data_IF_350403131443
#
_entry.id   IF_350403131443
#
_cell.length_a   1.000
_cell.length_b   1.000
_cell.length_c   1.000
_cell.angle_alpha   90.00
_cell.angle_beta   90.00
_cell.angle_gamma   90.00
#
_symmetry.space_group_name_H-M   'P 1'
#
loop_
_entity.id
_entity.type
_entity.pdbx_description
1 polymer ?
#
# COMPACT_ATOMS: atom_id res chain seq x y z
N UNK A 1 -55.16 7.00 32.07
CA UNK A 1 -53.55 7.70 32.31
C UNK A 1 -52.44 7.43 31.44
N UNK A 2 -52.45 7.53 30.48
CA UNK A 2 -50.76 6.70 29.83
C UNK A 2 -49.56 6.54 30.61
N UNK A 3 -49.16 5.69 30.91
CA UNK A 3 -47.85 5.68 31.48
C UNK A 3 -46.72 5.22 30.11
N UNK A 4 -46.09 6.03 29.50
CA UNK A 4 -44.74 5.58 29.09
C UNK A 4 -43.46 5.09 29.46
N UNK A 5 -43.89 3.96 28.75
CA UNK A 5 -42.26 3.12 28.34
C UNK A 5 -41.14 4.48 28.26
N UNK A 6 -40.11 4.29 29.52
CA UNK A 6 -38.93 4.97 28.96
C UNK A 6 -38.12 3.53 28.38
N UNK A 7 -37.91 3.08 27.37
CA UNK A 7 -36.94 2.45 26.67
C UNK A 7 -35.69 3.08 26.77
N UNK A 8 -34.87 3.20 27.83
CA UNK A 8 -33.29 3.05 27.53
C UNK A 8 -32.91 2.31 26.69
N UNK A 9 -32.61 1.97 25.08
CA UNK A 9 -31.63 1.64 24.46
C UNK A 9 -30.09 1.87 24.78
N UNK A 10 -29.58 1.42 25.85
CA UNK A 10 -28.07 1.36 26.10
C UNK A 10 -27.91 0.20 24.64
N UNK A 11 -26.99 1.52 23.98
CA UNK A 11 -26.41 0.76 22.63
C UNK A 11 -25.12 0.25 23.65
N UNK A 12 -25.16 -0.88 23.70
CA UNK A 12 -23.39 -1.58 24.21
C UNK A 12 -23.05 -1.37 22.69
N UNK A 13 -21.90 -0.09 22.82
CA UNK A 13 -20.72 0.35 21.58
C UNK A 13 -20.17 -1.10 21.64
N UNK A 14 -20.08 -1.68 20.59
CA UNK A 14 -18.97 -2.54 20.32
C UNK A 14 -18.01 -2.22 20.70
N UNK A 15 -16.65 -2.71 21.44
CA UNK A 15 -15.17 -2.06 21.59
C UNK A 15 -14.60 -2.50 20.22
N UNK A 16 -14.16 -1.96 19.43
CA UNK A 16 -13.33 -2.07 18.46
C UNK A 16 -12.16 -2.83 18.39
N UNK A 17 -12.07 -4.03 18.38
CA UNK A 17 -11.29 -4.91 19.05
C UNK A 17 -10.18 -5.61 17.93
N UNK A 18 -9.91 -4.87 16.36
CA UNK A 18 -8.52 -4.70 16.14
C UNK A 18 -8.61 -3.57 14.80
N UNK A 19 -7.75 -3.19 15.09
CA UNK A 19 -7.28 -2.12 13.57
C UNK A 19 -8.23 -2.68 12.36
N UNK A 20 -8.86 -1.72 12.05
CA UNK A 20 -9.58 -2.26 10.63
C UNK A 20 -8.26 -2.80 9.90
N UNK A 21 -8.35 -3.29 8.78
CA UNK A 21 -7.35 -3.71 7.67
C UNK A 21 -5.78 -4.59 8.30
N UNK A 22 -5.87 -4.70 9.15
CA UNK A 22 -4.45 -5.50 9.87
C UNK A 22 -4.78 -7.35 9.76
N UNK A 23 -5.48 -7.84 9.49
CA UNK A 23 -5.85 -9.18 8.80
C UNK A 23 -5.95 -9.42 7.32
N UNK A 24 -4.62 -9.91 6.66
CA UNK A 24 -4.44 -11.05 5.76
C UNK A 24 -5.36 -11.41 4.96
N UNK A 25 -6.78 -11.87 5.83
CA UNK A 25 -7.64 -12.90 5.08
C UNK A 25 -6.79 -14.44 4.03
N UNK A 26 -5.65 -14.53 4.74
CA UNK A 26 -5.61 -15.88 5.14
C UNK A 26 -6.06 -17.02 5.23
N UNK A 27 -6.11 -18.16 3.74
CA UNK A 27 -6.96 -19.54 4.34
C UNK A 27 -6.44 -20.55 5.71
N UNK A 28 -7.09 -21.07 6.39
CA UNK A 28 -6.30 -21.90 7.38
C UNK A 28 -5.23 -21.23 7.92
N UNK A 29 -4.23 -22.12 7.89
CA UNK A 29 -2.80 -21.76 8.38
C UNK A 29 -1.65 -21.12 7.64
N UNK A 30 -1.82 -20.87 6.34
CA UNK A 30 -0.82 -20.47 5.55
C UNK A 30 -0.60 -18.75 6.17
N UNK A 31 0.33 -18.37 5.90
CA UNK A 31 1.05 -17.20 6.46
C UNK A 31 1.74 -16.44 5.74
N UNK A 32 2.76 -17.10 4.38
CA UNK A 32 3.81 -16.00 3.26
C UNK A 32 2.75 -15.71 2.46
N UNK A 33 3.14 -14.61 1.91
CA UNK A 33 2.75 -13.65 0.80
C UNK A 33 4.41 -13.69 -0.31
N UNK A 34 3.65 -13.93 -1.30
CA UNK A 34 5.31 -13.41 -2.66
C UNK A 34 4.44 -12.28 -2.94
N UNK A 35 5.98 -11.73 -3.94
CA UNK A 35 5.88 -10.71 -4.45
C UNK A 35 6.28 -11.14 -5.92
N UNK A 36 5.15 -11.11 -6.79
CA UNK A 36 5.33 -11.87 -8.17
C UNK A 36 5.86 -10.46 -8.85
N UNK A 37 6.95 -9.81 -8.57
CA UNK A 37 7.43 -8.93 -9.69
C UNK A 37 7.53 -8.64 -10.92
N UNK A 38 6.28 -8.28 -11.65
CA UNK A 38 6.11 -7.55 -12.99
C UNK A 38 5.38 -9.25 -13.83
N UNK A 39 5.27 -9.96 -13.03
CA UNK A 39 4.47 -11.30 -14.23
C UNK A 39 3.11 -10.77 -14.35
N UNK A 40 3.09 -11.64 -15.71
CA UNK A 40 1.15 -11.46 -16.69
C UNK A 40 0.23 -12.21 -15.39
N UNK A 41 -0.79 -11.88 -15.95
CA UNK A 41 -1.98 -12.29 -15.28
C UNK A 41 -2.33 -13.58 -15.47
N UNK A 42 -1.91 -14.06 -16.58
CA UNK A 42 -2.08 -15.46 -16.82
C UNK A 42 -0.91 -16.47 -16.15
N UNK A 43 0.10 -16.48 -15.85
CA UNK A 43 1.32 -16.78 -14.97
C UNK A 43 1.22 -16.91 -13.85
N UNK A 44 0.80 -15.89 -12.91
CA UNK A 44 0.45 -15.72 -11.77
C UNK A 44 -1.03 -17.07 -11.43
N UNK A 45 -1.83 -16.78 -12.42
CA UNK A 45 -3.02 -17.48 -12.73
C UNK A 45 -2.64 -18.97 -12.66
N UNK A 46 -1.63 -19.69 -13.68
CA UNK A 46 -1.25 -20.56 -13.01
C UNK A 46 -0.19 -21.07 -12.09
N UNK A 47 0.52 -20.12 -11.22
CA UNK A 47 1.20 -20.15 -10.29
C UNK A 47 0.52 -20.64 -9.02
N UNK A 48 -0.47 -19.95 -9.05
CA UNK A 48 -1.96 -20.20 -7.89
C UNK A 48 -1.79 -21.77 -7.87
N UNK A 49 -2.40 -22.09 -9.23
CA UNK A 49 -2.92 -23.42 -9.17
C UNK A 49 -1.85 -24.76 -9.13
N UNK A 50 -0.62 -24.56 -10.05
CA UNK A 50 0.61 -25.90 -9.41
C UNK A 50 1.68 -25.67 -8.88
N UNK A 51 1.59 -24.48 -8.03
CA UNK A 51 2.94 -24.58 -6.97
C UNK A 51 1.94 -23.45 -5.46
N UNK A 52 1.56 -22.10 -5.75
CA UNK A 52 1.27 -21.31 -4.41
C UNK A 52 0.33 -21.89 -3.54
N UNK A 53 -0.86 -22.34 -4.13
CA UNK A 53 -2.22 -23.29 -3.51
C UNK A 53 -1.56 -25.06 -2.66
N UNK A 54 -1.12 -25.42 -3.41
CA UNK A 54 -0.31 -26.61 -3.18
C UNK A 54 0.66 -26.79 -1.84
N UNK A 55 1.60 -26.20 -2.21
CA UNK A 55 2.83 -25.17 -0.93
C UNK A 55 2.27 -24.23 0.45
N UNK A 56 0.50 -24.13 0.16
CA UNK A 56 0.50 -23.22 1.29
C UNK A 56 0.49 -21.87 1.30
N UNK A 57 1.45 -21.55 0.51
CA UNK A 57 1.24 -19.78 0.17
C UNK A 57 -0.18 -18.92 0.82
N UNK A 58 0.03 -18.34 1.37
CA UNK A 58 -1.14 -17.19 1.92
C UNK A 58 -1.61 -16.04 0.04
N UNK A 59 -1.07 -15.87 -0.28
CA UNK A 59 -0.99 -14.90 -1.57
C UNK A 59 -0.13 -14.69 -1.85
N UNK A 60 -0.62 -13.32 -3.17
CA UNK A 60 0.71 -12.72 -4.23
C UNK A 60 0.02 -11.39 -3.78
N UNK A 61 1.12 -10.72 -3.90
CA UNK A 61 1.43 -9.23 -4.37
C UNK A 61 1.38 -9.25 -5.80
N UNK A 62 0.98 -8.49 -6.42
CA UNK A 62 0.69 -8.08 -7.43
C UNK A 62 1.55 -6.78 -8.23
N UNK A 63 1.99 -6.32 -9.30
CA UNK A 63 2.49 -4.82 -9.77
C UNK A 63 1.26 -4.54 -10.20
N UNK A 64 1.24 -2.62 -10.24
CA UNK A 64 0.09 -2.27 -10.39
C UNK A 64 -0.68 -2.80 -11.31
N UNK A 65 -1.84 -3.08 -11.40
CA UNK A 65 -2.84 -3.71 -12.42
C UNK A 65 -3.34 -2.38 -13.17
N UNK A 66 -3.51 -1.10 -12.84
CA UNK A 66 -3.95 0.15 -13.54
C UNK A 66 -3.34 0.24 -14.83
N UNK A 67 -4.24 0.91 -15.76
CA UNK A 67 -3.06 1.95 -16.88
C UNK A 67 -1.69 3.12 -16.35
N UNK A 68 -1.07 2.52 -16.78
CA UNK A 68 0.21 3.40 -16.49
C UNK A 68 0.71 3.75 -17.82
N UNK A 69 2.06 5.08 -17.83
CA UNK A 69 2.32 5.52 -18.52
C UNK A 69 3.29 4.09 -19.24
N UNK A 70 3.40 4.67 -20.72
CA UNK A 70 4.63 4.02 -21.77
C UNK A 70 5.82 4.79 -21.92
N UNK A 71 6.58 4.14 -21.49
CA UNK A 71 8.41 4.76 -21.40
C UNK A 71 9.28 4.23 -22.13
N UNK A 72 9.25 5.26 -23.22
CA UNK A 72 10.23 4.65 -24.40
C UNK A 72 11.88 4.66 -24.16
N UNK A 73 12.23 5.72 -23.44
CA UNK A 73 13.69 5.61 -23.36
C UNK A 73 13.97 6.32 -21.21
N UNK A 74 14.27 5.03 -20.96
CA UNK A 74 14.95 4.00 -21.28
C UNK A 74 14.18 2.80 -21.84
N UNK A 75 13.75 2.00 -22.53
CA UNK A 75 12.73 1.09 -23.11
C UNK A 75 12.02 0.31 -21.98
N UNK A 76 11.14 1.05 -21.84
CA UNK A 76 9.97 0.15 -21.11
C UNK A 76 10.81 -0.14 -19.50
N UNK A 77 10.76 0.32 -18.76
CA UNK A 77 11.73 0.13 -17.38
C UNK A 77 10.56 0.07 -16.14
N UNK A 78 10.50 -0.98 -15.34
CA UNK A 78 9.60 -1.42 -14.55
C UNK A 78 8.98 -0.40 -13.76
N UNK A 79 10.17 0.87 -13.35
CA UNK A 79 9.37 2.09 -12.56
C UNK A 79 8.05 2.65 -13.38
N UNK A 80 8.29 2.76 -14.90
CA UNK A 80 6.83 2.76 -15.59
C UNK A 80 5.14 2.65 -14.99
N UNK A 81 5.38 1.84 -14.20
CA UNK A 81 4.34 1.23 -13.88
C UNK A 81 3.87 1.85 -12.38
N UNK A 82 4.56 2.80 -11.90
CA UNK A 82 4.61 3.91 -10.79
C UNK A 82 3.97 5.45 -11.20
N UNK A 83 3.55 5.14 -13.05
CA UNK A 83 3.13 6.32 -13.09
C UNK A 83 1.53 6.27 -13.67
N UNK A 84 0.61 6.39 -12.62
CA UNK A 84 -0.47 6.14 -13.14
C UNK A 84 -1.38 6.92 -14.31
N UNK A 85 -1.80 6.48 -15.23
CA UNK A 85 -2.31 7.57 -16.22
C UNK A 85 -3.94 7.51 -16.11
N UNK A 86 -4.62 6.04 -15.66
CA UNK A 86 -5.85 5.96 -15.32
C UNK A 86 -5.86 4.36 -14.65
N UNK A 87 -7.45 4.56 -13.67
CA UNK A 87 -7.78 3.62 -12.63
C UNK A 87 -8.05 2.38 -13.93
N UNK A 88 -8.36 2.12 -14.94
CA UNK A 88 -8.32 1.34 -15.87
C UNK A 88 -7.60 0.00 -15.72
N UNK A 89 -7.78 -0.98 -15.62
CA UNK A 89 -7.38 -2.53 -15.25
C UNK A 89 -6.65 -2.71 -16.76
N UNK A 90 -5.82 -2.23 -17.57
CA UNK A 90 -5.03 -2.84 -18.62
C UNK A 90 -3.32 -1.97 -18.39
N UNK A 91 -2.98 -3.00 -17.88
CA UNK A 91 -1.12 -3.04 -17.37
C UNK A 91 -0.79 -3.80 -18.86
N UNK A 92 0.85 -3.62 -19.00
CA UNK A 92 1.73 -4.83 -19.40
C UNK A 92 1.70 -5.94 -18.87
N UNK A 93 0.97 -6.40 -17.89
CA UNK A 93 0.90 -7.41 -17.27
C UNK A 93 -0.62 -8.36 -17.88
N UNK A 94 -1.22 -7.55 -18.49
CA UNK A 94 -2.45 -7.87 -19.28
C UNK A 94 -3.54 -7.01 -19.24
N UNK A 95 -4.60 -7.58 -19.26
CA UNK A 95 -5.96 -6.60 -19.38
C UNK A 95 -6.85 -7.32 -18.41
N UNK A 96 -8.19 -6.35 -18.43
CA UNK A 96 -9.12 -6.81 -16.78
C UNK A 96 -9.79 -8.18 -16.95
N UNK A 97 -9.85 -8.45 -18.05
CA UNK A 97 -10.70 -9.96 -18.31
C UNK A 97 -9.58 -11.40 -17.56
N UNK A 98 -8.09 -10.68 -18.05
CA UNK A 98 -6.93 -11.51 -18.00
C UNK A 98 -6.77 -11.66 -16.21
N UNK A 99 -7.07 -9.93 -15.84
CA UNK A 99 -6.86 -9.80 -14.45
C UNK A 99 -7.93 -10.61 -13.81
N UNK A 100 -9.01 -10.36 -13.73
CA UNK A 100 -10.29 -11.48 -12.89
C UNK A 100 -10.03 -12.52 -13.03
N UNK A 101 -9.17 -13.13 -13.98
CA UNK A 101 -9.38 -14.80 -14.34
C UNK A 101 -8.41 -14.97 -13.26
N UNK A 102 -7.43 -14.06 -12.93
CA UNK A 102 -5.97 -14.57 -12.22
C UNK A 102 -6.67 -14.66 -10.75
N UNK A 103 -7.38 -13.42 -10.60
CA UNK A 103 -8.08 -13.23 -9.34
C UNK A 103 -9.10 -14.49 -8.71
N UNK A 104 -10.09 -14.79 -9.38
CA UNK A 104 -10.51 -15.85 -9.58
C UNK A 104 -9.36 -17.31 -8.81
N UNK A 105 -8.89 -17.66 -10.36
CA UNK A 105 -8.02 -18.61 -10.03
C UNK A 105 -7.54 -18.93 -8.88
N UNK A 106 -6.59 -17.44 -8.12
CA UNK A 106 -5.89 -17.47 -7.35
C UNK A 106 -7.21 -18.00 -6.01
N UNK A 107 -8.28 -17.43 -5.68
CA UNK A 107 -9.21 -17.50 -4.75
C UNK A 107 -9.69 -18.95 -4.43
N UNK A 108 -10.19 -19.56 -6.14
CA UNK A 108 -10.55 -21.02 -5.77
C UNK A 108 -9.33 -21.95 -5.32
N UNK A 109 -7.62 -21.57 -4.82
CA UNK A 109 -7.08 -21.97 -4.60
C UNK A 109 -6.31 -21.91 -3.27
N UNK A 110 -7.20 -20.93 -2.80
CA UNK A 110 -6.55 -20.39 -1.26
C UNK A 110 -5.91 -19.91 -1.33
N UNK A 111 -5.65 -18.88 -2.11
CA UNK A 111 -4.42 -17.91 -2.84
C UNK A 111 -4.73 -16.32 -2.82
N UNK A 112 -4.79 -15.44 -2.00
CA UNK A 112 -5.12 -14.10 -1.90
C UNK A 112 -4.42 -13.28 -2.79
N UNK A 113 -4.90 -12.52 -3.46
CA UNK A 113 -3.94 -11.39 -4.29
C UNK A 113 -4.61 -9.97 -3.35
N UNK A 114 -3.25 -9.39 -3.40
CA UNK A 114 -3.06 -8.39 -3.03
C UNK A 114 -2.01 -7.06 -4.40
N UNK A 115 -3.37 -6.08 -4.41
CA UNK A 115 -2.84 -5.30 -5.60
C UNK A 115 -1.64 -4.17 -4.83
N UNK A 116 -0.87 -3.65 -5.81
CA UNK A 116 0.14 -2.96 -5.22
C UNK A 116 -0.26 -1.76 -5.77
N UNK A 117 -1.21 -0.91 -4.98
CA UNK A 117 -1.85 0.34 -5.18
C UNK A 117 -1.37 1.82 -5.68
N UNK A 118 -0.82 1.91 -6.25
CA UNK A 118 0.11 3.72 -6.34
C UNK A 118 -1.62 4.89 -6.76
N UNK A 119 -1.34 5.38 -5.46
CA UNK A 119 -2.37 6.36 -5.15
C UNK A 119 -1.82 8.14 -4.68
N UNK A 120 -0.59 7.71 -4.47
CA UNK A 120 0.13 9.08 -4.44
C UNK A 120 0.32 10.35 -5.00
N UNK A 121 -0.13 9.45 -6.37
CA UNK A 121 0.43 10.57 -7.53
C UNK A 121 -0.12 9.99 -9.05
N UNK A 122 0.02 10.38 -9.92
CA UNK A 122 0.15 10.27 -11.14
C UNK A 122 1.38 10.13 -12.38
N UNK A 123 0.93 10.20 -13.50
CA UNK A 123 2.48 10.34 -14.33
C UNK A 123 3.47 11.40 -14.25
N UNK A 124 4.46 11.10 -14.07
CA UNK A 124 5.83 12.55 -14.32
C UNK A 124 5.41 13.54 -14.97
N UNK A 125 5.75 14.69 -14.30
CA UNK A 125 5.27 15.96 -14.92
C UNK A 125 5.93 16.72 -16.16
N UNK A 126 4.77 17.22 -16.70
CA UNK A 126 5.52 17.75 -18.05
C UNK A 126 5.99 16.93 -18.96
N UNK A 127 5.05 15.84 -18.84
CA UNK A 127 4.76 14.63 -20.48
C UNK A 127 3.11 14.55 -20.69
N UNK A 128 3.27 14.56 -21.61
CA UNK A 128 1.78 14.50 -22.82
C UNK A 128 2.06 12.65 -23.63
N UNK A 129 1.11 12.05 -23.70
CA UNK A 129 0.85 10.80 -24.55
C UNK A 129 -0.55 9.55 -24.07
N UNK A 130 -0.34 8.56 -24.27
CA UNK A 130 -1.32 7.34 -24.26
C UNK A 130 -0.39 6.54 -23.01
N UNK A 131 -1.35 6.39 -22.36
CA UNK A 131 -1.03 5.30 -21.13
C UNK A 131 -1.42 4.21 -22.10
N UNK A 132 -1.54 2.56 -21.23
CA UNK A 132 -1.38 1.35 -21.48
C UNK A 132 -2.73 0.40 -22.39
N UNK A 133 -3.72 1.46 -21.85
CA UNK A 133 -5.26 1.43 -22.41
C UNK A 133 -5.42 2.40 -23.27
N UNK A 134 -4.30 3.00 -24.03
CA UNK A 134 -4.76 4.22 -24.54
C UNK A 134 -5.89 5.44 -24.17
N UNK A 135 -5.84 5.85 -23.03
CA UNK A 135 -6.09 7.10 -22.40
C UNK A 135 -5.01 8.09 -22.77
N UNK A 136 -5.76 9.22 -23.42
CA UNK A 136 -4.66 10.39 -23.41
C UNK A 136 -4.26 10.80 -21.90
N UNK A 137 -3.43 12.04 -22.25
CA UNK A 137 -2.75 12.37 -20.46
C UNK A 137 -1.96 13.68 -21.03
N UNK A 138 -1.93 14.89 -20.21
CA UNK A 138 -0.98 15.70 -19.87
C UNK A 138 -0.44 15.60 -19.01
N UNK A 139 0.36 15.68 -18.77
CA UNK A 139 1.00 15.88 -16.98
C UNK A 139 1.77 17.06 -16.50
N UNK A 140 1.98 17.99 -17.72
CA UNK A 140 2.65 18.85 -17.90
C UNK A 140 1.12 20.18 -17.10
N UNK A 141 -0.16 20.09 -17.99
CA UNK A 141 -1.32 20.61 -17.66
C UNK A 141 -2.30 19.74 -16.87
N UNK A 142 -1.76 19.04 -15.51
CA UNK A 142 -2.29 18.32 -15.09
C UNK A 142 -3.57 17.57 -15.37
N UNK A 143 -3.84 17.36 -16.94
CA UNK A 143 -5.10 16.75 -17.05
C UNK A 143 -4.76 15.12 -17.34
N UNK A 144 -5.67 14.61 -16.98
CA UNK A 144 -6.17 13.29 -16.60
C UNK A 144 -6.87 12.57 -17.29
N UNK A 145 -7.94 12.45 -18.63
CA UNK A 145 -9.39 12.76 -18.48
C UNK A 145 -9.66 11.04 -18.47
N UNK A 146 -8.85 9.61 -17.85
CA UNK A 146 -8.68 8.68 -17.97
C UNK A 146 -9.47 8.19 -16.65
N UNK A 147 -9.74 9.71 -15.83
CA UNK A 147 -10.02 9.58 -14.57
C UNK A 147 -11.24 10.29 -13.74
N UNK A 148 -11.27 11.28 -14.74
CA UNK A 148 -11.04 12.76 -15.24
C UNK A 148 -10.31 13.25 -14.16
N UNK A 149 -9.23 13.57 -13.89
CA UNK A 149 -8.55 14.50 -12.82
C UNK A 149 -8.35 15.65 -13.67
N UNK A 150 -8.21 16.61 -13.41
CA UNK A 150 -7.55 18.48 -13.38
C UNK A 150 -6.64 18.71 -12.77
N UNK A 151 -6.28 19.64 -13.21
CA UNK A 151 -5.35 20.71 -12.06
C UNK A 151 -5.57 21.05 -10.83
N UNK A 152 -7.29 20.92 -10.51
CA UNK A 152 -7.83 21.04 -9.12
C UNK A 152 -7.73 19.97 -8.66
N UNK A 153 -7.27 19.02 -9.37
CA UNK A 153 -7.12 17.71 -8.26
C UNK A 153 -5.31 16.92 -7.82
N UNK A 154 -4.84 18.17 -8.01
CA UNK A 154 -3.33 17.90 -7.79
C UNK A 154 -2.63 18.98 -6.71
N UNK A 155 -2.01 18.52 -5.90
CA UNK A 155 -0.90 19.94 -5.12
C UNK A 155 -0.35 20.49 -5.72
N UNK A 156 -0.58 21.74 -5.54
CA UNK A 156 0.31 23.32 -6.80
C UNK A 156 0.96 24.13 -5.54
N UNK A 157 1.13 25.63 -6.15
CA UNK A 157 1.57 26.05 -5.21
C UNK A 157 1.13 26.98 -3.67
N UNK A 158 -0.29 26.07 -3.88
CA UNK A 158 -1.36 26.74 -2.33
C UNK A 158 -0.96 24.97 -1.36
N UNK A 159 -0.27 23.96 -1.64
CA UNK A 159 -0.38 23.54 -0.76
C UNK A 159 0.93 22.96 -0.87
N UNK A 160 2.13 22.83 -1.65
CA UNK A 160 3.84 22.27 -1.62
C UNK A 160 4.70 23.93 -1.75
N UNK A 161 5.42 24.14 -0.40
CA UNK A 161 5.92 25.55 -0.22
C UNK A 161 7.25 25.53 -1.15
N UNK A 162 7.53 24.59 -1.76
CA UNK A 162 8.79 24.48 -2.46
C UNK A 162 8.96 25.33 -3.43
N UNK A 163 9.48 25.85 -4.20
CA UNK A 163 9.86 27.13 -4.83
C UNK A 163 9.71 25.88 -6.95
N UNK A 164 10.41 24.24 -6.49
CA UNK A 164 10.51 23.49 -7.48
C UNK A 164 9.17 22.33 -7.53
N UNK A 165 8.49 23.07 -6.56
CA UNK A 165 7.12 22.16 -6.58
C UNK A 165 7.50 20.42 -6.10
N UNK A 166 8.71 19.90 -6.07
CA UNK A 166 9.12 18.41 -5.66
C UNK A 166 9.76 18.86 -4.29
N UNK A 167 9.91 17.54 -3.29
CA UNK A 167 10.00 17.49 -2.37
C UNK A 167 12.11 17.71 -2.01
N UNK A 168 12.47 18.67 -1.19
CA UNK A 168 13.78 18.83 -1.19
C UNK A 168 14.48 18.65 -0.08
N UNK A 169 13.58 18.53 1.07
CA UNK A 169 13.71 18.05 2.56
C UNK A 169 12.68 17.44 3.02
N UNK A 170 13.53 16.03 3.53
CA UNK A 170 12.80 15.02 4.59
C UNK A 170 12.12 15.11 5.94
N UNK A 171 13.27 16.72 6.51
CA UNK A 171 12.85 17.32 7.74
C UNK A 171 11.74 17.86 7.57
N UNK A 172 11.25 18.01 6.85
CA UNK A 172 9.81 18.93 6.82
C UNK A 172 8.70 17.96 6.48
N UNK A 173 7.43 17.69 7.04
CA UNK A 173 6.49 16.59 6.44
C UNK A 173 5.87 16.69 5.53
N UNK A 174 5.66 18.34 5.62
CA UNK A 174 4.41 19.03 4.40
C UNK A 174 5.13 19.18 3.23
N UNK A 175 6.38 19.20 3.43
CA UNK A 175 6.51 19.16 1.59
C UNK A 175 6.98 17.46 1.28
N UNK A 176 6.93 16.55 2.42
CA UNK A 176 7.07 15.46 1.89
C UNK A 176 5.87 14.93 1.36
N UNK A 177 4.39 15.62 2.20
CA UNK A 177 3.39 14.49 2.03
C UNK A 177 2.07 15.80 0.95
N UNK A 178 3.02 16.80 0.72
CA UNK A 178 2.35 18.04 -0.43
C UNK A 178 3.11 18.35 -1.85
N UNK A 179 4.41 18.23 -1.89
CA UNK A 179 5.32 18.19 -2.79
C UNK A 179 5.57 17.09 -3.86
N UNK A 180 5.86 17.09 -4.88
CA UNK A 180 6.08 16.11 -5.84
C UNK A 180 7.49 15.19 -5.25
N UNK A 181 6.83 13.54 -5.27
CA UNK A 181 7.96 13.10 -5.41
C UNK A 181 8.61 13.00 -6.63
N UNK A 182 9.46 13.05 -6.71
CA UNK A 182 11.00 13.17 -7.91
C UNK A 182 9.94 13.52 -9.36
N UNK A 183 8.73 14.58 -9.08
CA UNK A 183 8.61 15.01 -10.23
C UNK A 183 6.90 14.13 -11.02
N UNK A 184 6.99 13.55 -10.01
CA UNK A 184 5.30 12.95 -9.68
C UNK A 184 4.71 13.81 -9.49
N UNK A 185 3.60 13.95 -10.33
CA UNK A 185 2.08 14.74 -10.24
C UNK A 185 1.56 14.20 -8.89
N UNK A 186 1.33 15.03 -7.95
CA UNK A 186 1.11 14.65 -6.47
C UNK A 186 -0.13 15.11 -6.39
N UNK A 187 -1.72 14.42 -6.04
CA UNK A 187 -2.36 14.24 -5.93
C UNK A 187 -2.99 14.80 -4.81
N UNK A 188 -4.47 15.99 -4.67
CA UNK A 188 -4.43 16.26 -3.35
C UNK A 188 -5.31 15.85 -2.56
N UNK A 189 -4.62 14.72 -2.09
CA UNK A 189 -5.51 13.34 -1.33
C UNK A 189 -6.71 13.86 -0.60
N UNK A 190 -6.51 14.98 -0.04
CA UNK A 190 -7.43 15.56 1.40
C UNK A 190 -8.67 16.13 0.36
N UNK A 191 -8.88 16.11 -0.57
CA UNK A 191 -9.87 16.92 -1.49
C UNK A 191 -11.22 15.62 -1.43
N UNK A 192 -12.72 15.28 -1.08
CA UNK A 192 -13.38 14.26 -1.30
C UNK A 192 -13.41 13.83 -2.54
N UNK A 193 -13.54 14.28 -3.68
CA UNK A 193 -13.74 13.97 -4.44
C UNK A 193 -12.07 13.01 -5.01
N UNK A 194 -11.03 13.51 -4.95
CA UNK A 194 -10.05 12.66 -5.17
C UNK A 194 -9.95 11.17 -4.37
N UNK A 195 -10.60 11.73 -2.68
CA UNK A 195 -10.80 10.13 -2.48
C UNK A 195 -11.68 9.26 -2.72
N UNK A 196 -12.88 9.86 -3.44
CA UNK A 196 -13.71 8.69 -3.89
C UNK A 196 -13.56 8.12 -5.25
N UNK A 197 -12.85 8.71 -6.10
CA UNK A 197 -11.85 8.33 -7.63
C UNK A 197 -11.45 7.24 -6.92
N UNK A 198 -10.24 7.26 -5.78
CA UNK A 198 -9.37 6.32 -5.58
C UNK A 198 -10.18 5.56 -4.68
N UNK A 199 -11.00 5.54 -3.98
CA UNK A 199 -12.10 4.63 -3.15
C UNK A 199 -12.64 4.02 -4.61
N UNK A 200 -13.49 4.57 -5.42
CA UNK A 200 -13.61 3.51 -6.86
C UNK A 200 -13.07 2.57 -7.57
N UNK A 201 -11.96 3.05 -7.48
CA UNK A 201 -10.78 2.22 -8.16
C UNK A 201 -10.40 0.76 -7.42
N UNK A 202 -10.32 1.41 -5.94
CA UNK A 202 -10.16 0.10 -4.62
C UNK A 202 -11.33 -0.66 -4.48
N UNK A 203 -12.65 -0.04 -4.85
CA UNK A 203 -14.00 -1.16 -4.75
C UNK A 203 -13.87 -1.58 -5.49
N UNK A 204 -13.41 -1.28 -6.75
CA UNK A 204 -13.49 -2.08 -8.15
C UNK A 204 -12.73 -3.55 -7.70
N UNK A 205 -11.69 -2.84 -7.72
CA UNK A 205 -10.64 -4.48 -7.07
C UNK A 205 -11.33 -5.24 -6.10
N UNK A 206 -11.77 -4.49 -5.44
CA UNK A 206 -12.44 -5.27 -3.95
C UNK A 206 -13.72 -6.27 -4.63
N UNK A 207 -14.25 -6.03 -5.38
CA UNK A 207 -15.67 -6.50 -6.27
C UNK A 207 -15.40 -7.74 -6.90
N UNK A 208 -13.80 -7.36 -7.58
CA UNK A 208 -13.87 -8.50 -8.60
C UNK A 208 -12.62 -9.70 -7.31
N UNK A 209 -12.91 -9.53 -5.95
CA UNK A 209 -11.78 -10.24 -5.53
C UNK A 209 -10.66 -10.67 -4.94
N UNK A 210 -10.01 -9.32 -4.73
CA UNK A 210 -9.08 -8.59 -3.96
C UNK A 210 -8.79 -8.68 -3.01
N UNK A 211 -7.95 -9.10 -1.84
CA UNK A 211 -8.29 -9.64 -0.61
C UNK A 211 -7.65 -8.62 0.24
N UNK A 212 -6.76 -7.47 -0.38
CA UNK A 212 -6.56 -6.21 -0.05
C UNK A 212 -5.24 -5.51 -0.69
N UNK A 213 -4.34 -4.64 -0.41
CA UNK A 213 -3.76 -3.56 -1.01
C UNK A 213 -2.25 -3.02 -0.18
N UNK A 214 -0.68 -3.03 -1.20
CA UNK A 214 0.13 -2.32 -0.73
C UNK A 214 -0.31 -0.93 -0.98
N UNK A 215 -0.31 -0.01 -0.03
CA UNK A 215 -0.52 1.15 -0.45
C UNK A 215 0.83 1.68 -0.86
N UNK A 216 1.27 1.95 -2.02
CA UNK A 216 3.13 2.87 -2.72
C UNK A 216 2.89 4.24 -2.12
N UNK A 217 3.97 4.14 -1.72
CA UNK A 217 4.17 5.85 -1.04
C UNK A 217 3.57 6.48 -0.09
N UNK A 218 3.08 5.57 0.93
CA UNK A 218 2.24 6.14 2.04
C UNK A 218 2.85 7.09 2.84
N UNK A 219 4.28 6.85 2.88
CA UNK A 219 4.77 8.11 3.43
C UNK A 219 4.16 9.79 3.00
N UNK A 220 4.19 9.49 1.63
CA UNK A 220 3.89 10.97 0.91
C UNK A 220 2.84 11.33 1.18
N UNK A 221 1.55 10.29 2.09
CA UNK A 221 0.08 10.12 1.89
C UNK A 221 -0.06 10.69 3.22
N UNK A 222 -0.81 12.11 3.68
CA UNK A 222 -0.87 12.27 5.29
C UNK A 222 -2.20 10.75 5.59
N UNK A 223 -2.02 10.89 6.99
CA UNK A 223 -2.69 9.82 7.50
C UNK A 223 -4.04 9.75 7.59
N UNK A 224 -4.56 11.16 7.77
CA UNK A 224 -6.00 11.29 7.69
C UNK A 224 -6.30 10.85 6.38
N UNK A 225 -5.38 11.34 5.38
CA UNK A 225 -6.11 11.22 4.02
C UNK A 225 -6.68 9.60 3.79
N UNK A 226 -5.59 8.91 3.94
CA UNK A 226 -5.25 7.72 3.93
C UNK A 226 -6.64 7.05 4.90
N UNK A 227 -6.85 7.23 5.70
CA UNK A 227 -8.03 6.85 6.47
C UNK A 227 -9.34 7.52 6.04
N UNK A 228 -9.60 8.52 5.37
CA UNK A 228 -10.80 8.98 4.52
C UNK A 228 -11.22 8.11 3.22
N UNK A 229 -9.59 7.63 2.44
CA UNK A 229 -9.40 6.93 1.44
C UNK A 229 -10.14 5.17 1.95
N UNK A 230 -9.45 4.97 2.82
CA UNK A 230 -9.72 3.27 3.26
C UNK A 230 -11.35 3.09 4.26
N UNK A 231 -11.92 4.69 4.48
CA UNK A 231 -13.10 4.27 5.14
C UNK A 231 -14.39 3.83 4.33
N UNK A 232 -14.06 4.67 2.77
CA UNK A 232 -14.83 4.64 1.66
C UNK A 232 -14.90 3.12 1.02
N UNK A 233 -13.63 2.14 1.48
CA UNK A 233 -13.24 1.24 0.56
C UNK A 233 -14.67 -0.21 1.31
N UNK A 234 -15.19 -0.60 0.29
CA UNK A 234 -16.24 -1.64 0.51
C UNK A 234 -15.30 -2.59 1.04
N UNK A 235 -16.34 -3.34 1.94
CA UNK A 235 -15.86 -4.97 2.56
C UNK A 235 -15.72 -5.94 1.40
N UNK A 236 -14.78 -6.87 1.88
CA UNK A 236 -14.39 -7.88 0.93
C UNK A 236 -15.69 -8.60 0.30
N UNK A 237 -15.11 -9.15 -1.12
CA UNK A 237 -16.45 -9.72 -2.29
C UNK A 237 -16.46 -11.25 -1.25
N UNK A 238 -18.00 -11.09 -0.73
CA UNK A 238 -18.50 -12.00 -0.01
C UNK A 238 -18.80 -13.48 -0.05
N UNK A 239 -18.22 -13.85 -1.92
CA UNK A 239 -18.24 -15.29 -2.66
C UNK A 239 -16.59 -15.83 -1.96
N UNK A 240 -15.60 -14.97 -1.61
CA UNK A 240 -14.51 -15.24 -1.69
C UNK A 240 -14.14 -15.37 -0.06
N UNK A 241 -14.72 -14.64 0.94
CA UNK A 241 -14.06 -14.54 2.08
C UNK A 241 -14.98 -13.77 3.80
N UNK A 242 -16.63 -14.13 3.18
CA UNK A 242 -17.93 -14.25 3.58
C UNK A 242 -18.12 -12.94 4.13
N UNK A 243 -18.92 -12.42 4.70
CA UNK A 243 -19.82 -11.80 5.00
C UNK A 243 -19.13 -10.20 5.95
N UNK A 244 -18.77 -8.94 5.70
CA UNK A 244 -18.31 -8.13 6.90
C UNK A 244 -16.43 -7.64 7.06
N UNK A 245 -15.87 -8.68 6.26
CA UNK A 245 -14.17 -8.31 6.04
C UNK A 245 -13.85 -7.23 5.72
N UNK A 246 -13.06 -7.15 6.06
CA UNK A 246 -12.40 -5.48 5.69
C UNK A 246 -10.64 -5.92 5.18
N UNK A 247 -10.65 -5.43 3.72
CA UNK A 247 -9.09 -5.43 2.64
C UNK A 247 -7.94 -5.73 3.87
N UNK A 248 -6.92 -6.27 3.82
CA UNK A 248 -5.64 -6.48 4.10
C UNK A 248 -4.47 -5.23 3.44
N UNK A 249 -4.40 -4.30 4.36
CA UNK A 249 -3.55 -3.05 4.35
C UNK A 249 -2.16 -3.02 4.47
N UNK A 250 -1.42 -3.00 3.69
CA UNK A 250 0.07 -2.93 4.40
C UNK A 250 0.49 -1.06 3.59
N UNK A 251 0.91 -0.17 4.20
CA UNK A 251 1.43 0.77 4.06
C UNK A 251 2.97 1.21 3.60
N UNK A 252 3.76 1.30 2.36
CA UNK A 252 5.17 1.93 2.22
C UNK A 252 5.58 2.83 3.32
N UNK A 253 5.86 2.84 4.30
CA UNK A 253 6.78 3.88 4.95
C UNK A 253 7.84 3.76 4.78
N UNK A 254 9.10 4.55 4.41
CA UNK A 254 10.53 4.38 4.44
C UNK A 254 10.64 4.68 6.02
N UNK A 255 10.89 4.55 6.91
CA UNK A 255 11.39 4.87 8.40
C UNK A 255 12.51 4.21 8.26
N UNK A 256 13.68 4.62 8.11
CA UNK A 256 14.94 4.17 8.66
C UNK A 256 15.85 4.67 10.05
N UNK A 257 14.71 5.66 10.33
CA UNK A 257 15.35 6.41 11.47
C UNK A 257 16.05 7.93 10.81
N UNK A 258 16.21 8.89 12.15
CA UNK A 258 16.97 10.24 11.84
C UNK A 258 15.76 11.31 10.72
N UNK A 259 14.37 10.87 10.54
CA UNK A 259 13.50 11.47 9.43
C UNK A 259 12.05 11.71 10.44
N UNK A 260 11.63 13.12 10.73
CA UNK A 260 10.50 13.05 11.75
C UNK A 260 9.01 12.45 11.05
N UNK A 261 8.98 11.85 10.06
CA UNK A 261 7.89 11.09 9.84
C UNK A 261 7.58 9.58 10.03
N UNK A 262 7.26 9.52 11.04
CA UNK A 262 7.30 8.03 11.62
C UNK A 262 6.61 6.97 11.11
N UNK A 263 6.87 5.85 11.33
CA UNK A 263 6.16 4.50 10.88
C UNK A 263 4.52 4.93 11.93
N UNK A 264 4.95 4.88 13.24
CA UNK A 264 3.78 4.92 14.43
C UNK A 264 2.72 5.86 13.83
N UNK A 265 3.25 6.69 13.04
CA UNK A 265 1.83 7.64 12.84
C UNK A 265 0.79 6.75 11.64
N UNK A 266 1.36 5.38 11.12
CA UNK A 266 0.41 4.94 10.05
C UNK A 266 0.24 3.86 10.49
N UNK A 267 0.40 2.74 11.67
CA UNK A 267 0.22 1.45 12.23
C UNK A 267 -1.25 1.54 13.18
N UNK A 268 -1.71 2.57 13.37
CA UNK A 268 -3.09 2.40 14.08
C UNK A 268 -3.88 2.77 12.55
N UNK A 269 -3.94 3.12 10.95
CA UNK A 269 -4.69 2.38 10.21
C UNK A 269 -4.57 1.26 9.52
N UNK A 270 -3.24 0.88 9.55
CA UNK A 270 -3.15 -0.42 8.93
C UNK A 270 -1.92 -1.36 9.02
N UNK A 271 -1.02 -1.98 8.91
CA UNK A 271 0.45 -2.69 8.27
C UNK A 271 0.82 -1.49 7.94
N UNK A 272 2.24 -1.71 8.20
CA UNK A 272 3.31 -0.64 7.29
C UNK A 272 4.69 -2.01 7.03
N UNK A 273 5.29 -1.72 6.59
CA UNK A 273 6.64 -2.21 5.73
C UNK A 273 7.85 -1.93 6.68
N UNK A 274 8.18 -3.33 7.07
CA UNK A 274 9.55 -2.47 7.68
C UNK A 274 10.54 -2.64 7.60
N UNK A 275 11.20 -1.74 6.91
CA UNK A 275 12.34 -1.27 6.19
C UNK A 275 13.72 -1.66 6.79
N UNK A 276 13.62 -1.62 8.39
CA UNK A 276 14.99 -2.03 9.23
C UNK A 276 14.73 -2.83 9.45
N UNK A 277 13.88 -4.24 9.47
CA UNK A 277 14.10 -5.51 9.42
C UNK A 277 15.40 -6.14 8.30
N UNK A 278 14.74 -5.34 6.93
CA UNK A 278 16.07 -6.20 6.06
C UNK A 278 17.06 -5.77 6.28
N UNK A 279 17.40 -4.47 6.84
CA UNK A 279 18.43 -4.06 6.37
C UNK A 279 19.59 -4.44 7.56
N UNK A 280 18.42 -4.74 8.91
CA UNK A 280 19.31 -5.18 10.09
C UNK A 280 19.96 -6.60 10.14
N UNK A 281 19.30 -7.68 9.01
CA UNK A 281 19.83 -9.15 8.73
C UNK A 281 20.85 -8.69 8.02
N UNK A 282 20.53 -7.86 7.06
CA UNK A 282 21.72 -8.02 5.96
C UNK A 282 23.33 -7.61 6.66
N UNK A 283 22.89 -6.56 7.36
CA UNK A 283 24.32 -6.08 8.07
C UNK A 283 24.66 -7.31 9.28
N UNK A 284 23.73 -7.76 9.57
CA UNK A 284 24.63 -9.18 10.76
C UNK A 284 24.93 -10.22 9.42
N UNK A 285 24.64 -10.85 8.44
CA UNK A 285 24.96 -11.60 7.31
C UNK A 285 25.94 -10.99 6.55
N UNK A 286 26.06 -9.80 6.59
CA UNK A 286 27.47 -9.43 5.75
C UNK A 286 28.19 -8.84 6.63
N UNK A 287 28.42 -9.33 7.97
CA UNK A 287 29.50 -9.68 8.80
C UNK A 287 29.87 -7.78 9.17
N UNK A 288 28.82 -7.17 9.18
CA UNK A 288 28.62 -5.72 10.29
C UNK A 288 29.41 -6.07 11.78
N UNK A 289 28.18 -7.27 12.16
CA UNK A 289 28.20 -7.45 13.17
C UNK A 289 28.18 -8.81 13.48
N UNK A 290 28.06 -9.55 15.13
CA UNK A 290 27.89 -10.57 15.11
C UNK A 290 26.56 -11.60 15.07
N UNK A 291 26.54 -12.72 14.27
CA UNK A 291 25.12 -13.53 14.55
C UNK A 291 24.30 -13.42 15.72
N UNK A 292 25.02 -14.07 17.01
CA UNK A 292 24.53 -13.86 18.19
C UNK A 292 24.01 -12.80 18.70
N UNK A 293 24.09 -11.13 18.10
CA UNK A 293 23.48 -10.49 18.09
C UNK A 293 21.78 -10.08 18.06
N UNK A 294 21.50 -11.26 16.90
CA UNK A 294 19.95 -11.41 16.70
C UNK A 294 19.35 -12.02 17.40
N UNK A 295 20.02 -12.52 18.72
CA UNK A 295 19.07 -13.16 19.81
C UNK A 295 17.92 -12.68 20.11
N UNK A 296 17.71 -11.04 20.46
CA UNK A 296 16.69 -10.31 20.62
C UNK A 296 16.05 -9.80 19.29
N UNK A 297 16.27 -10.00 18.37
CA UNK A 297 15.87 -9.35 16.87
C UNK A 297 14.26 -9.53 17.01
N UNK A 298 13.63 -7.91 16.65
CA UNK A 298 12.20 -7.62 16.90
C UNK A 298 12.01 -6.39 17.38
N UNK A 299 10.72 -6.33 18.48
CA UNK A 299 10.90 -5.44 18.50
C UNK A 299 11.40 -3.92 19.77
N UNK A 300 12.70 -4.72 20.26
CA UNK A 300 13.75 -3.92 20.36
C UNK A 300 15.08 -3.58 19.75
N UNK A 301 15.46 -4.30 19.07
CA UNK A 301 16.71 -3.46 17.85
C UNK A 301 16.25 -2.85 16.74
N UNK A 302 14.99 -3.17 16.11
CA UNK A 302 14.42 -2.37 14.57
C UNK A 302 14.50 -1.07 14.82
N UNK A 303 14.33 -1.08 16.02
CA UNK A 303 13.69 1.28 16.57
C UNK A 303 15.38 1.56 16.73
N UNK A 304 16.82 1.00 17.34
CA UNK A 304 17.65 1.42 17.63
C UNK A 304 18.46 1.41 16.39
N UNK A 305 18.52 1.43 15.22
CA UNK A 305 19.90 1.54 14.06
C UNK A 305 19.62 2.52 13.65
N UNK A 306 18.85 3.53 14.19
CA UNK A 306 19.41 5.36 13.41
C UNK A 306 20.23 6.19 14.46
N UNK A 307 20.70 5.42 15.25
CA UNK A 307 21.37 6.16 16.40
C UNK A 307 23.16 5.68 16.39
N UNK A 308 23.63 6.48 16.18
CA UNK A 308 25.45 6.06 16.23
C UNK A 308 25.60 5.49 17.58
N UNK A 309 25.91 4.76 17.79
CA UNK A 309 26.37 3.75 19.05
C UNK A 309 26.79 4.52 20.34
N UNK A 310 26.33 4.79 21.53
CA UNK A 310 26.80 4.30 22.37
C UNK A 310 26.67 3.79 23.71
N UNK A 311 27.24 2.71 23.54
CA UNK A 311 27.05 1.58 24.79
C UNK A 311 27.01 1.21 26.17
N UNK A 312 25.99 1.49 26.47
CA UNK A 312 25.87 1.05 28.06
C UNK A 312 24.11 0.81 28.05
N UNK A 313 23.27 -0.42 28.62
CA UNK A 313 22.42 -0.28 29.37
C UNK A 313 21.81 -1.39 29.51
N UNK A 314 22.20 -2.76 29.93
CA UNK A 314 21.63 -3.76 30.36
C UNK A 314 20.28 -3.43 31.33
N UNK A 315 19.18 -4.07 30.87
CA UNK A 315 17.78 -3.89 31.55
C UNK A 315 17.08 -4.71 30.94
N UNK A 316 16.43 -5.90 32.21
CA UNK A 316 15.48 -7.27 31.98
C UNK A 316 14.76 -6.95 31.14
N UNK A 317 14.05 -7.77 31.19
CA UNK A 317 12.90 -8.59 30.53
C UNK A 317 11.47 -8.49 31.08
N UNK A 318 10.55 -8.21 30.11
CA UNK A 318 9.09 -8.04 31.12
C UNK A 318 8.26 -8.79 29.41
N UNK A 319 7.18 -9.83 29.66
CA UNK A 319 6.88 -10.54 28.47
C UNK A 319 5.67 -9.77 28.23
N UNK A 320 5.31 -9.57 27.14
CA UNK A 320 3.68 -9.85 26.66
C UNK A 320 3.68 -8.89 25.40
N UNK A 321 3.64 -9.21 24.34
CA UNK A 321 2.37 -9.39 22.98
C UNK A 321 3.30 -9.86 21.69
N UNK A 322 2.97 -10.55 21.31
CA UNK A 322 3.35 -10.56 20.09
C UNK A 322 2.67 -9.60 18.64
N UNK A 323 3.37 -9.45 17.53
CA UNK A 323 3.40 -9.84 16.32
C UNK A 323 4.37 -10.48 15.17
N UNK A 324 4.12 -11.37 14.70
CA UNK A 324 4.29 -11.71 13.85
C UNK A 324 5.08 -10.94 12.71
N UNK A 325 6.57 -11.04 12.18
CA UNK A 325 6.83 -10.22 11.29
C UNK A 325 6.52 -10.82 10.17
N UNK A 326 5.84 -10.17 8.86
CA UNK A 326 5.29 -10.52 7.58
C UNK A 326 6.66 -9.62 7.02
N UNK A 327 7.66 -10.18 6.25
CA UNK A 327 8.43 -9.89 5.32
C UNK A 327 7.96 -9.76 3.59
N UNK A 328 7.44 -9.02 3.58
CA UNK A 328 7.39 -8.42 2.01
C UNK A 328 7.99 -7.64 1.30
N UNK A 329 9.58 -8.04 0.53
CA UNK A 329 10.53 -7.82 -0.06
C UNK A 329 9.33 -7.14 -1.00
N UNK A 330 9.62 -5.10 -1.15
CA UNK A 330 9.42 -4.67 -1.68
C UNK A 330 10.20 -4.19 -2.90
N UNK A 331 9.98 -4.22 -3.88
CA UNK A 331 11.56 -4.02 -4.97
C UNK A 331 10.92 -2.46 -5.62
N UNK A 332 11.68 -1.90 -4.45
CA UNK A 332 11.94 -0.44 -4.36
C UNK A 332 13.64 0.14 -5.00
#
# INVERSE_FOLDING_TARGET
MLWIAAVVAIALASVPGAAPYKNPNCDGNRHVVVHLFEWRWNDIANECERFLGPYGYCGVQVSPPNEHRIVTSPYRPWWERYQPVSYILVSRSGNEQEFKNMVEKCNRNGVRIYVDAVINHMAGVGVSGRGTAGSYYDSGRQDFPGVPYSDWDFNGRGQCSTASLNIENYHDPVQVRNCRLVGLTDLQTGKDYVQRSIAGYLNKLVDIGVAGFRIDAAKHMWPDHLRGILGRVNNLNSRYFGTGKRPFVYQEVIDLGGEPIKNSEYTPIARVTEFNYGAHLSRAFSKHYPLKNLQNFGEHEVTEAAAPSSPSASRRCTKRRQPSPWLIRTAS
#
